data_IF_134514538695
#
_entry.id   IF_134514538695
#
_cell.length_a   1.000
_cell.length_b   1.000
_cell.length_c   1.000
_cell.angle_alpha   90.00
_cell.angle_beta   90.00
_cell.angle_gamma   90.00
#
_symmetry.space_group_name_H-M   'P 1'
#
loop_
_entity.id
_entity.type
_entity.pdbx_description
1 polymer ?
#
# COMPACT_ATOMS: atom_id res chain seq x y z
N UNK A 1 -19.53 -0.29 -13.20
CA UNK A 1 -18.52 -0.07 -13.15
C UNK A 1 -18.66 1.27 -13.35
N UNK A 2 -18.58 1.97 -12.64
CA UNK A 2 -18.87 3.79 -12.94
C UNK A 2 -17.35 4.01 -12.90
N UNK A 3 -16.65 4.49 -13.61
CA UNK A 3 -15.58 4.78 -14.45
C UNK A 3 -15.68 6.66 -13.28
N UNK A 4 -15.41 6.38 -12.22
CA UNK A 4 -15.09 7.72 -11.18
C UNK A 4 -13.72 8.21 -12.40
N UNK A 5 -13.93 9.68 -12.49
CA UNK A 5 -12.95 10.63 -13.13
C UNK A 5 -12.19 10.87 -11.76
N UNK A 6 -10.99 9.94 -11.00
CA UNK A 6 -10.26 10.66 -10.37
C UNK A 6 -9.51 11.44 -10.78
N UNK A 7 -9.10 12.73 -9.86
CA UNK A 7 -8.23 13.90 -9.82
C UNK A 7 -6.42 13.14 -10.54
N UNK A 8 -6.01 11.79 -10.45
CA UNK A 8 -5.16 11.06 -10.96
C UNK A 8 -5.46 10.83 -12.14
N UNK A 9 -6.48 10.38 -12.98
CA UNK A 9 -6.57 10.26 -13.86
C UNK A 9 -6.43 11.18 -15.16
N UNK A 10 -7.13 12.19 -14.54
CA UNK A 10 -7.60 13.66 -14.93
C UNK A 10 -6.13 14.27 -15.26
N UNK A 11 -4.93 13.94 -14.47
CA UNK A 11 -3.80 15.01 -14.34
C UNK A 11 -2.75 13.69 -15.35
N UNK A 12 -3.21 12.63 -14.95
CA UNK A 12 -2.71 11.79 -16.35
C UNK A 12 -3.22 12.14 -18.10
N UNK A 13 -4.33 12.28 -18.07
CA UNK A 13 -4.32 12.78 -19.14
C UNK A 13 -3.75 14.24 -19.82
N UNK A 14 -4.31 15.11 -18.78
CA UNK A 14 -3.55 16.08 -18.73
C UNK A 14 -1.81 16.57 -19.30
N UNK A 15 -1.22 15.55 -18.55
CA UNK A 15 0.05 15.16 -18.78
C UNK A 15 0.64 14.73 -20.22
N UNK A 16 -0.08 13.74 -20.65
CA UNK A 16 -0.66 13.37 -21.99
C UNK A 16 -0.56 14.45 -23.00
N UNK A 17 -1.72 14.96 -22.91
CA UNK A 17 -2.31 15.86 -23.61
C UNK A 17 -0.98 16.85 -24.01
N UNK A 18 -0.39 17.80 -22.63
CA UNK A 18 0.52 18.52 -22.90
C UNK A 18 1.76 18.12 -23.41
N UNK A 19 2.61 16.58 -23.55
CA UNK A 19 3.63 16.15 -24.43
C UNK A 19 2.88 16.14 -25.60
N UNK A 20 1.66 15.58 -25.94
CA UNK A 20 1.47 15.22 -27.60
C UNK A 20 1.42 16.68 -28.10
N UNK A 21 0.69 17.99 -27.53
CA UNK A 21 0.82 19.27 -27.81
C UNK A 21 2.17 19.39 -28.05
N UNK A 22 3.25 19.11 -27.91
CA UNK A 22 4.86 19.63 -27.74
C UNK A 22 6.16 19.04 -28.52
N UNK A 23 5.77 19.85 -29.77
CA UNK A 23 6.66 18.83 -31.64
C UNK A 23 8.07 18.60 -31.22
N UNK A 24 8.28 19.14 -30.47
CA UNK A 24 10.01 19.18 -29.97
C UNK A 24 10.74 17.71 -29.23
N UNK A 25 9.73 17.42 -27.98
CA UNK A 25 9.82 16.62 -27.22
C UNK A 25 8.77 15.12 -27.34
N UNK A 26 7.81 15.08 -28.41
CA UNK A 26 6.90 14.33 -28.47
C UNK A 26 7.16 12.62 -28.34
N UNK A 27 8.01 12.76 -29.21
CA UNK A 27 8.65 10.94 -29.67
C UNK A 27 9.38 10.73 -28.22
N UNK A 28 9.97 10.82 -27.67
CA UNK A 28 10.50 10.45 -26.26
C UNK A 28 9.62 10.78 -24.90
N UNK A 29 8.87 11.63 -24.90
CA UNK A 29 7.99 11.74 -23.66
C UNK A 29 6.71 10.79 -23.56
N UNK A 30 6.17 10.84 -24.85
CA UNK A 30 5.00 10.35 -25.08
C UNK A 30 4.93 8.34 -24.88
N UNK A 31 6.05 7.85 -25.31
CA UNK A 31 6.92 6.34 -24.82
C UNK A 31 6.99 6.72 -23.42
N UNK A 32 7.11 6.89 -23.10
CA UNK A 32 7.74 7.33 -21.35
C UNK A 32 6.41 7.23 -19.96
N UNK A 33 5.53 8.05 -20.78
CA UNK A 33 4.33 8.15 -20.44
C UNK A 33 3.40 7.41 -20.22
N UNK A 34 3.15 6.67 -21.64
CA UNK A 34 2.54 5.89 -22.03
C UNK A 34 3.01 4.54 -21.25
N UNK A 35 3.95 4.31 -20.71
CA UNK A 35 4.77 3.24 -20.34
C UNK A 35 4.42 3.51 -18.78
N UNK A 36 4.13 4.76 -18.60
CA UNK A 36 4.08 5.07 -16.63
C UNK A 36 2.79 4.76 -16.87
N UNK A 37 2.23 5.24 -17.40
CA UNK A 37 0.24 4.90 -17.60
C UNK A 37 0.37 3.75 -17.35
N UNK A 38 0.57 2.42 -18.42
CA UNK A 38 0.64 1.12 -18.66
C UNK A 38 1.06 0.44 -16.93
N UNK A 39 2.08 1.04 -16.58
CA UNK A 39 2.82 0.69 -15.47
C UNK A 39 1.87 1.27 -14.19
N UNK A 40 0.67 2.01 -14.24
CA UNK A 40 0.07 2.37 -13.07
C UNK A 40 -0.87 1.31 -12.02
N UNK A 41 -1.32 0.44 -13.45
CA UNK A 41 -1.86 -0.57 -11.68
C UNK A 41 -0.94 -1.24 -11.22
N UNK A 42 0.41 -1.23 -11.55
CA UNK A 42 1.94 -2.05 -10.91
C UNK A 42 1.99 -1.00 -9.79
N UNK A 43 1.84 0.47 -10.20
CA UNK A 43 2.41 1.19 -8.85
C UNK A 43 1.29 1.65 -8.02
N UNK A 44 -0.27 1.39 -8.45
CA UNK A 44 -1.43 1.05 -7.19
C UNK A 44 -1.05 0.28 -6.36
N UNK A 45 -0.30 -0.77 -7.40
CA UNK A 45 -0.16 -2.14 -6.05
C UNK A 45 1.02 -1.81 -5.20
N UNK A 46 2.31 -1.66 -5.82
CA UNK A 46 3.11 -1.83 -4.86
C UNK A 46 2.86 -0.55 -3.80
N UNK A 47 1.55 0.50 -4.39
CA UNK A 47 1.91 1.43 -3.25
C UNK A 47 0.45 1.41 -2.08
N UNK A 48 -0.15 0.00 -2.70
CA UNK A 48 -1.09 -0.92 -1.78
C UNK A 48 -0.33 -1.17 -0.54
N UNK A 49 0.73 -2.05 -0.93
CA UNK A 49 2.23 -2.97 -0.04
C UNK A 49 3.05 -1.86 0.64
N UNK A 50 3.25 -1.19 0.64
CA UNK A 50 4.42 -0.12 0.88
C UNK A 50 4.16 0.76 2.19
N UNK A 51 2.47 1.27 1.92
CA UNK A 51 2.18 2.57 2.14
C UNK A 51 1.39 2.05 3.78
N UNK A 52 1.76 0.88 3.94
CA UNK A 52 0.52 0.68 5.39
C UNK A 52 1.93 0.80 6.04
N UNK A 53 2.90 0.06 6.49
CA UNK A 53 4.13 0.36 7.40
C UNK A 53 4.58 1.47 7.33
N UNK A 54 4.67 2.19 6.20
CA UNK A 54 4.97 3.56 6.34
C UNK A 54 4.17 4.32 7.00
N UNK A 55 3.10 4.16 7.59
CA UNK A 55 2.13 4.72 7.74
C UNK A 55 2.64 4.80 9.88
N UNK A 56 2.82 3.89 10.03
CA UNK A 56 3.04 3.24 11.36
C UNK A 56 3.95 4.14 11.72
N UNK A 57 4.70 3.76 11.06
CA UNK A 57 6.24 4.41 11.12
C UNK A 57 5.95 6.20 11.05
N UNK A 58 5.39 6.37 10.47
CA UNK A 58 5.42 8.27 10.42
C UNK A 58 4.39 8.48 11.71
N UNK A 59 3.48 7.57 12.16
CA UNK A 59 2.53 8.18 12.93
C UNK A 59 3.82 8.20 14.27
N UNK A 60 4.58 6.91 14.71
CA UNK A 60 5.61 6.88 15.63
C UNK A 60 6.44 8.01 15.69
N UNK A 61 6.72 8.62 14.32
CA UNK A 61 8.01 9.52 14.06
C UNK A 61 7.13 11.09 15.11
N UNK A 62 6.06 11.02 14.60
CA UNK A 62 5.25 12.21 14.55
C UNK A 62 4.19 12.42 16.27
N UNK A 63 4.08 11.25 16.88
CA UNK A 63 4.02 11.57 17.83
C UNK A 63 5.00 12.16 18.67
N UNK A 64 6.41 10.92 18.45
CA UNK A 64 7.91 11.27 18.87
C UNK A 64 8.14 13.14 18.82
N UNK A 65 7.98 13.41 17.59
CA UNK A 65 8.25 14.78 17.29
C UNK A 65 7.52 15.94 18.34
N UNK A 66 6.07 15.70 18.06
CA UNK A 66 5.21 16.21 18.74
C UNK A 66 5.35 15.92 20.61
N UNK A 67 5.80 15.06 21.22
CA UNK A 67 6.20 15.13 22.45
C UNK A 67 7.33 15.74 22.74
N UNK A 68 8.29 15.79 21.76
CA UNK A 68 9.44 16.57 21.63
C UNK A 68 9.16 18.15 21.99
N UNK A 69 8.04 18.34 21.03
CA UNK A 69 7.76 20.15 20.92
C UNK A 69 6.46 20.35 21.93
N UNK A 70 6.23 19.48 23.05
CA UNK A 70 5.85 19.76 24.30
C UNK A 70 4.14 19.44 24.35
N UNK A 71 3.79 18.71 22.93
CA UNK A 71 2.13 18.63 22.90
C UNK A 71 2.06 17.09 23.40
N UNK A 72 1.36 16.70 24.70
CA UNK A 72 0.79 15.58 25.42
C UNK A 72 0.40 14.74 24.30
N UNK A 73 1.06 14.01 23.33
CA UNK A 73 0.28 13.07 22.69
C UNK A 73 0.63 11.39 22.93
N UNK A 74 0.09 10.72 22.85
CA UNK A 74 0.42 9.41 22.59
C UNK A 74 -0.08 8.79 21.87
N UNK A 75 0.57 7.36 21.42
CA UNK A 75 0.80 6.80 20.24
C UNK A 75 0.23 5.09 20.23
N UNK A 76 -0.75 4.94 20.08
CA UNK A 76 -1.13 3.75 19.55
C UNK A 76 -1.41 3.24 17.81
N UNK A 77 -0.12 2.84 17.88
CA UNK A 77 -0.31 2.32 16.03
C UNK A 77 -0.34 3.46 15.08
N UNK A 78 -1.57 3.01 14.53
CA UNK A 78 -1.73 4.32 13.32
C UNK A 78 -2.55 5.41 13.95
N UNK A 79 -3.36 5.60 15.84
CA UNK A 79 -3.87 6.35 16.22
C UNK A 79 -2.94 7.47 17.04
N UNK A 80 -3.02 8.60 17.00
CA UNK A 80 -2.46 9.52 17.61
C UNK A 80 -3.57 10.08 18.47
N UNK A 81 -3.42 9.87 19.74
CA UNK A 81 -4.25 10.35 21.13
C UNK A 81 -3.34 11.76 21.60
N UNK A 82 -3.90 12.85 21.51
CA UNK A 82 -3.77 14.12 22.57
C UNK A 82 -4.80 14.26 23.53
N UNK A 83 -4.28 14.49 23.93
CA UNK A 83 -4.83 15.27 25.59
C UNK A 83 -5.50 16.40 26.05
N UNK A 84 -6.40 16.78 25.50
CA UNK A 84 -6.89 18.45 25.74
C UNK A 84 -7.31 19.01 27.04
N UNK A 85 -8.02 19.89 27.20
CA UNK A 85 -8.58 20.48 28.49
C UNK A 85 -10.51 20.27 28.16
N UNK A 86 -10.48 19.84 26.92
CA UNK A 86 -12.16 19.27 26.62
C UNK A 86 -12.28 17.73 26.69
N UNK A 87 -11.17 16.70 26.95
CA UNK A 87 -10.69 15.56 26.96
C UNK A 87 -9.89 14.90 25.71
N UNK A 88 -9.66 13.85 25.63
CA UNK A 88 -8.61 12.75 24.30
C UNK A 88 -9.28 13.11 23.27
N UNK A 89 -8.69 13.56 22.62
CA UNK A 89 -8.99 13.70 21.01
C UNK A 89 -7.95 12.71 20.34
N UNK A 90 -8.58 11.65 19.46
CA UNK A 90 -8.30 10.20 18.66
C UNK A 90 -8.68 11.12 17.60
N UNK A 91 -6.69 11.36 16.57
CA UNK A 91 -6.85 11.60 15.34
C UNK A 91 -6.16 9.94 14.76
N UNK A 92 -7.18 9.25 13.68
CA UNK A 92 -6.60 8.33 13.09
C UNK A 92 -5.47 8.74 12.02
N UNK A 93 -4.17 8.24 11.42
CA UNK A 93 -3.38 8.44 10.37
C UNK A 93 -3.99 7.38 9.33
N UNK A 94 -5.17 7.54 9.14
CA UNK A 94 -5.90 6.81 7.97
C UNK A 94 -5.30 7.14 6.48
N UNK A 95 -5.63 5.83 5.75
CA UNK A 95 -5.84 6.37 4.10
C UNK A 95 -6.21 7.56 4.06
N UNK A 96 -7.43 8.31 4.36
CA UNK A 96 -7.51 9.36 4.02
C UNK A 96 -7.05 10.69 4.42
N UNK A 97 -5.81 10.34 5.14
CA UNK A 97 -4.87 11.00 6.07
C UNK A 97 -3.47 10.73 5.03
N UNK A 98 -3.34 9.78 4.47
CA UNK A 98 -2.53 9.40 3.37
C UNK A 98 -2.51 9.23 2.54
N UNK A 99 -1.92 10.60 1.65
CA UNK A 99 -2.42 10.70 0.08
C UNK A 99 -1.61 9.84 -0.87
N UNK A 100 -2.21 8.45 -1.26
CA UNK A 100 -2.09 7.60 -2.10
C UNK A 100 -2.27 8.25 -3.34
N UNK A 101 -3.35 9.17 -3.27
CA UNK A 101 -3.55 9.97 -4.56
C UNK A 101 -2.77 11.06 -4.48
N UNK A 102 -2.63 11.66 -3.64
CA UNK A 102 -1.46 12.72 -3.41
C UNK A 102 -0.30 12.52 -3.63
N UNK A 103 0.48 11.15 -3.53
CA UNK A 103 2.01 10.52 -3.53
C UNK A 103 1.65 10.41 -5.61
N UNK A 104 0.56 9.85 -5.93
CA UNK A 104 0.56 9.84 -7.38
C UNK A 104 0.50 11.08 -8.27
N UNK A 105 -0.57 11.62 -7.67
CA UNK A 105 -0.64 13.43 -7.80
C UNK A 105 1.15 14.52 -7.83
N UNK A 106 1.55 14.00 -6.21
CA UNK A 106 2.85 14.69 -6.46
C UNK A 106 3.90 14.34 -7.59
N UNK A 107 4.04 12.90 -7.27
CA UNK A 107 4.78 12.44 -8.18
C UNK A 107 4.43 13.01 -10.08
N UNK A 108 3.43 12.71 -10.42
CA UNK A 108 2.62 13.06 -11.55
C UNK A 108 3.38 14.95 -12.05
N UNK A 109 2.88 15.81 -10.66
CA UNK A 109 3.24 16.96 -11.01
C UNK A 109 5.18 17.62 -10.71
N UNK A 110 5.95 16.67 -10.46
CA UNK A 110 7.04 16.26 -10.24
C UNK A 110 7.67 16.39 -11.67
N UNK A 111 7.24 15.30 -11.93
CA UNK A 111 7.65 14.87 -13.44
C UNK A 111 6.93 16.02 -14.66
N UNK A 112 5.70 17.06 -14.49
CA UNK A 112 5.74 17.78 -15.39
C UNK A 112 6.71 19.08 -15.01
N UNK A 113 7.21 19.18 -14.04
CA UNK A 113 7.85 20.15 -13.67
C UNK A 113 9.13 19.61 -14.85
N UNK A 114 10.19 18.65 -14.33
CA UNK A 114 10.82 18.12 -15.17
C UNK A 114 11.06 18.69 -16.31
N UNK A 115 9.84 17.98 -17.04
CA UNK A 115 9.62 18.15 -18.67
C UNK A 115 9.61 19.65 -19.06
N UNK A 116 8.50 20.19 -18.37
CA UNK A 116 9.16 21.56 -17.89
C UNK A 116 10.42 22.51 -18.20
N UNK A 117 11.17 22.07 -17.17
CA UNK A 117 12.21 22.37 -17.51
C UNK A 117 13.37 22.11 -18.56
N UNK A 118 13.36 20.85 -18.93
CA UNK A 118 13.55 20.27 -20.38
C UNK A 118 13.39 20.94 -21.48
N UNK A 119 12.02 21.28 -21.47
CA UNK A 119 11.30 22.96 -22.40
C UNK A 119 11.88 23.90 -22.44
N UNK A 120 12.13 24.45 -21.60
CA UNK A 120 12.75 25.71 -21.63
C UNK A 120 14.22 25.85 -21.98
N UNK A 121 14.94 24.83 -21.53
CA UNK A 121 16.37 24.83 -21.46
C UNK A 121 16.80 23.97 -22.84
N UNK A 122 15.90 23.53 -23.55
CA UNK A 122 16.49 22.53 -24.46
C UNK A 122 17.51 21.41 -24.32
N UNK A 123 17.32 21.10 -23.13
CA UNK A 123 18.30 19.73 -22.42
C UNK A 123 17.63 18.91 -22.32
N UNK A 124 17.84 18.24 -22.04
CA UNK A 124 17.62 16.54 -21.72
C UNK A 124 18.65 15.57 -20.53
N UNK A 125 17.79 15.03 -19.87
CA UNK A 125 18.77 13.91 -18.43
C UNK A 125 18.57 12.68 -19.07
N UNK A 126 19.18 12.47 -18.13
CA UNK A 126 19.44 10.61 -18.55
C UNK A 126 18.34 10.10 -17.56
N UNK A 127 17.79 8.56 -17.76
CA UNK A 127 17.12 7.59 -17.07
C UNK A 127 17.34 7.71 -15.80
N UNK A 128 18.69 7.62 -15.68
CA UNK A 128 19.23 7.47 -14.22
C UNK A 128 18.72 8.80 -13.20
N UNK A 129 19.24 10.18 -13.78
CA UNK A 129 18.49 11.17 -13.35
C UNK A 129 17.20 11.01 -13.21
N UNK A 130 16.11 11.12 -13.99
CA UNK A 130 14.86 10.97 -13.72
C UNK A 130 14.35 9.54 -12.60
N UNK A 131 15.03 8.69 -12.83
CA UNK A 131 14.53 7.91 -11.24
C UNK A 131 15.22 8.30 -10.24
N UNK A 132 16.57 8.95 -10.08
CA UNK A 132 16.66 9.74 -8.94
C UNK A 132 16.12 10.41 -8.39
N UNK A 133 15.41 12.02 -8.90
CA UNK A 133 14.50 12.80 -9.12
C UNK A 133 13.09 12.46 -8.35
N UNK A 134 12.15 11.47 -9.35
CA UNK A 134 11.61 10.80 -8.76
C UNK A 134 11.40 10.14 -7.40
N UNK A 135 12.61 9.61 -7.18
CA UNK A 135 12.89 8.90 -5.94
C UNK A 135 13.05 10.07 -4.92
N UNK A 136 13.49 11.17 -5.20
CA UNK A 136 14.14 12.38 -4.35
C UNK A 136 12.04 13.17 -3.95
N UNK A 137 11.63 12.51 -5.18
CA UNK A 137 9.98 14.00 -5.21
C UNK A 137 8.87 13.02 -4.14
N UNK A 138 9.55 11.31 -4.45
CA UNK A 138 8.70 10.53 -3.02
C UNK A 138 9.26 10.18 -2.05
N UNK A 139 10.06 10.62 -1.43
CA UNK A 139 11.10 10.86 -0.38
C UNK A 139 10.01 12.10 0.29
N UNK A 140 10.41 13.35 -0.78
CA UNK A 140 9.56 14.32 -0.61
C UNK A 140 8.12 14.74 0.33
N UNK A 141 7.50 13.61 -0.93
CA UNK A 141 6.08 13.96 -0.25
C UNK A 141 6.31 12.70 0.70
N UNK A 142 6.84 11.98 1.49
CA UNK A 142 6.62 11.19 3.15
C UNK A 142 6.91 12.33 3.81
N UNK A 143 8.22 13.24 3.31
CA UNK A 143 8.00 14.02 4.32
C UNK A 143 7.34 15.00 4.81
N UNK A 144 6.65 15.57 3.87
CA UNK A 144 5.87 16.11 3.66
C UNK A 144 4.22 15.34 4.47
N UNK A 145 4.39 14.25 4.20
CA UNK A 145 2.98 13.53 5.18
C UNK A 145 3.48 13.51 6.60
N UNK A 146 5.14 13.77 7.18
CA UNK A 146 4.89 13.58 8.50
C UNK A 146 4.69 15.03 8.97
N UNK A 147 5.11 16.17 8.25
CA UNK A 147 4.46 17.33 8.59
C UNK A 147 3.47 17.65 8.48
N UNK A 148 2.60 17.18 7.71
CA UNK A 148 0.71 17.12 8.07
C UNK A 148 0.61 16.62 8.76
N UNK A 149 1.02 15.02 9.45
CA UNK A 149 0.28 14.69 10.20
C UNK A 149 0.21 15.65 11.86
N UNK A 150 1.33 16.07 11.89
CA UNK A 150 2.18 17.04 12.91
C UNK A 150 1.09 18.32 13.12
N UNK A 151 0.84 19.26 12.02
CA UNK A 151 0.22 19.98 11.66
C UNK A 151 -1.27 19.67 12.22
N UNK A 152 -1.48 18.90 11.82
CA UNK A 152 -3.02 18.13 12.20
C UNK A 152 -3.45 18.23 13.27
N UNK A 153 -2.42 17.34 14.22
CA UNK A 153 -2.77 17.08 15.49
C UNK A 153 -2.54 18.25 16.57
N UNK A 154 -1.36 19.32 15.57
CA UNK A 154 -1.13 20.43 16.51
C UNK A 154 -2.11 21.13 16.67
N UNK A 155 -3.22 21.40 15.51
CA UNK A 155 -3.86 22.34 15.56
C UNK A 155 -5.53 21.64 15.32
N UNK A 156 -5.58 20.41 15.70
CA UNK A 156 -6.87 19.49 16.21
C UNK A 156 -7.81 19.59 14.98
N UNK A 157 -7.00 19.68 13.67
CA UNK A 157 -7.70 19.63 12.38
C UNK A 157 -8.21 18.45 11.56
N UNK A 158 -9.81 18.08 12.31
CA UNK A 158 -10.08 16.65 12.20
C UNK A 158 -10.40 16.33 10.19
N UNK A 159 -10.00 15.14 10.42
CA UNK A 159 -10.98 14.86 8.53
C UNK A 159 -12.55 15.51 8.70
N UNK A 160 -12.80 16.02 7.28
CA UNK A 160 -14.13 16.40 6.72
C UNK A 160 -14.02 18.06 7.20
N UNK A 161 -13.05 18.49 7.75
CA UNK A 161 -12.88 20.05 8.25
C UNK A 161 -12.19 20.98 6.70
N UNK A 162 -12.30 22.07 6.96
CA UNK A 162 -11.74 23.10 5.56
C UNK A 162 -10.34 23.23 5.88
N UNK A 163 -10.06 23.57 7.65
CA UNK A 163 -8.39 23.35 8.23
C UNK A 163 -7.86 22.28 7.67
N UNK A 164 -8.56 21.20 8.04
CA UNK A 164 -7.70 19.50 7.45
C UNK A 164 -7.09 19.66 5.69
N UNK A 165 -8.14 20.02 4.87
CA UNK A 165 -7.99 20.42 3.52
C UNK A 165 -6.71 21.23 3.09
N UNK A 166 -7.11 22.30 3.80
CA UNK A 166 -6.16 23.57 3.66
C UNK A 166 -4.37 23.33 4.01
N UNK A 167 -4.82 22.67 5.12
CA UNK A 167 -3.11 22.63 5.74
C UNK A 167 -3.10 21.58 4.97
N UNK A 168 -3.09 20.64 4.58
CA UNK A 168 -2.68 19.35 3.52
C UNK A 168 -2.87 20.02 1.98
N UNK A 169 -3.23 20.51 1.69
CA UNK A 169 -2.61 21.69 0.54
C UNK A 169 -1.49 22.30 0.40
N UNK A 170 -1.46 23.13 1.55
CA UNK A 170 -0.34 24.25 1.54
C UNK A 170 1.02 23.05 2.02
N UNK A 171 0.75 22.05 2.83
CA UNK A 171 2.05 20.81 2.73
C UNK A 171 2.36 20.59 1.81
N UNK A 172 1.81 20.18 0.77
CA UNK A 172 2.05 19.38 -0.26
C UNK A 172 2.90 20.41 -1.40
N UNK A 173 2.58 21.65 -1.58
CA UNK A 173 2.31 22.56 -2.16
C UNK A 173 4.06 23.07 -1.88
N UNK A 174 4.40 23.40 -0.38
CA UNK A 174 5.79 23.99 -0.03
C UNK A 174 6.83 22.97 0.31
N UNK A 175 6.32 21.69 0.59
CA UNK A 175 7.12 20.62 1.43
C UNK A 175 7.76 19.51 0.37
N UNK A 176 6.77 19.42 -0.84
CA UNK A 176 6.83 18.68 -2.09
C UNK A 176 7.10 19.37 -3.07
N UNK A 177 6.18 20.00 -4.20
CA UNK A 177 6.26 20.88 -4.84
C UNK A 177 7.03 21.55 -5.46
N UNK A 178 6.84 22.91 -4.45
CA UNK A 178 7.87 24.19 -4.39
C UNK A 178 9.90 23.41 -4.68
N UNK A 179 10.26 22.40 -3.64
CA UNK A 179 11.65 21.72 -3.80
C UNK A 179 11.46 21.31 -4.98
N UNK A 180 10.16 20.07 -5.50
CA UNK A 180 10.35 19.68 -6.73
C UNK A 180 10.64 20.19 -8.29
N UNK A 181 10.46 21.51 -8.20
CA UNK A 181 10.39 22.34 -8.98
C UNK A 181 11.93 23.31 -8.98
N UNK A 182 12.46 23.52 -7.71
CA UNK A 182 14.06 24.05 -8.12
C UNK A 182 15.15 22.75 -7.77
N UNK A 183 14.62 21.49 -7.74
CA UNK A 183 15.85 20.45 -7.51
C UNK A 183 15.31 19.97 -9.46
N UNK A 184 14.14 20.05 -10.15
CA UNK A 184 13.90 19.64 -11.51
C UNK A 184 14.73 20.73 -12.40
N UNK A 185 14.87 21.87 -11.99
CA UNK A 185 15.84 23.45 -12.60
C UNK A 185 17.15 23.05 -12.62
N UNK A 186 17.57 22.88 -11.23
CA UNK A 186 19.21 22.83 -10.30
C UNK A 186 19.78 21.39 -11.87
N UNK A 187 18.74 20.38 -11.61
CA UNK A 187 19.06 18.97 -12.43
C UNK A 187 19.26 19.15 -13.84
N UNK A 188 18.66 19.67 -14.47
CA UNK A 188 18.44 19.85 -15.95
C UNK A 188 19.94 20.79 -16.12
N UNK A 189 20.13 22.42 -15.18
CA UNK A 189 21.01 23.27 -15.89
C UNK A 189 22.61 22.42 -15.39
N UNK A 190 22.63 21.41 -14.64
CA UNK A 190 23.86 20.73 -14.05
C UNK A 190 24.39 19.33 -14.82
N UNK A 191 23.33 19.01 -15.18
CA UNK A 191 23.33 17.61 -15.86
C UNK A 191 22.80 17.18 -16.94
N UNK A 192 21.56 18.11 -17.70
CA UNK A 192 20.97 18.23 -18.90
C UNK A 192 21.91 18.20 -19.87
N UNK A 193 22.14 17.64 -21.11
CA UNK A 193 22.58 17.57 -22.35
C UNK A 193 22.04 18.54 -23.52
N UNK A 194 22.38 18.86 -24.46
CA UNK A 194 21.57 19.58 -25.54
C UNK A 194 20.88 18.31 -26.24
N UNK A 195 19.20 18.71 -26.18
CA UNK A 195 18.78 17.58 -27.19
C UNK A 195 19.30 18.02 -28.70
N UNK A 196 19.66 16.47 -29.15
CA UNK A 196 20.09 16.08 -30.42
C UNK A 196 19.23 15.78 -30.95
N UNK A 197 18.81 15.92 -32.49
CA UNK A 197 17.61 15.54 -32.99
C UNK A 197 17.91 14.05 -33.18
N UNK A 198 17.13 13.63 -32.66
CA UNK A 198 16.76 12.48 -32.45
C UNK A 198 16.88 11.59 -33.80
N UNK A 199 17.70 11.27 -34.74
CA UNK A 199 17.36 10.30 -35.87
C UNK A 199 16.54 9.08 -35.36
N UNK A 200 16.00 8.95 -36.26
CA UNK A 200 14.74 7.74 -36.13
C UNK A 200 15.10 6.66 -36.05
N UNK A 201 15.61 6.25 -34.56
CA UNK A 201 16.03 4.93 -34.23
C UNK A 201 14.84 3.68 -34.21
N UNK A 202 14.71 2.85 -34.75
CA UNK A 202 13.59 2.04 -34.54
C UNK A 202 14.07 1.63 -33.35
N UNK A 203 15.02 0.97 -32.72
CA UNK A 203 15.23 0.96 -31.38
C UNK A 203 14.56 1.20 -30.39
N UNK A 204 14.57 2.62 -30.21
CA UNK A 204 13.80 3.26 -29.47
C UNK A 204 12.38 2.56 -29.38
N UNK A 205 11.81 2.84 -30.57
CA UNK A 205 10.42 2.55 -30.42
C UNK A 205 9.97 1.31 -30.38
N UNK A 206 11.02 0.30 -30.66
CA UNK A 206 10.96 -0.61 -30.21
C UNK A 206 11.17 -1.40 -29.12
N UNK A 207 11.78 -0.59 -28.15
CA UNK A 207 11.69 -0.84 -26.07
C UNK A 207 10.30 -0.24 -25.82
N UNK A 208 10.05 0.78 -26.17
CA UNK A 208 8.44 1.16 -25.97
C UNK A 208 7.65 0.07 -26.59
N UNK A 209 7.37 -0.62 -27.49
CA UNK A 209 6.62 -1.56 -27.65
C UNK A 209 7.02 -2.83 -26.74
N UNK A 210 8.15 -2.48 -26.47
CA UNK A 210 8.36 -4.41 -25.88
C UNK A 210 7.80 -3.84 -24.40
N UNK A 211 8.23 -2.66 -23.50
CA UNK A 211 7.95 -2.40 -22.50
C UNK A 211 6.06 -2.22 -22.54
N UNK A 212 5.49 -2.04 -23.21
CA UNK A 212 3.81 -2.29 -23.76
C UNK A 212 3.43 -3.42 -23.39
N UNK A 213 4.39 -4.22 -24.58
CA UNK A 213 3.81 -5.94 -24.54
C UNK A 213 4.15 -6.71 -22.87
N UNK A 214 5.23 -6.38 -22.48
CA UNK A 214 5.37 -6.75 -20.87
C UNK A 214 4.21 -6.36 -19.63
N UNK A 215 3.95 -4.71 -19.94
CA UNK A 215 2.97 -4.07 -19.23
C UNK A 215 1.59 -5.00 -19.47
N UNK A 216 1.28 -5.33 -20.96
CA UNK A 216 -0.23 -6.48 -21.48
C UNK A 216 0.53 -7.37 -20.85
N UNK A 217 1.83 -7.87 -20.90
CA UNK A 217 1.44 -9.75 -20.35
C UNK A 217 1.33 -9.49 -19.00
N UNK A 218 1.79 -8.61 -18.13
CA UNK A 218 1.62 -8.38 -16.29
C UNK A 218 0.09 -8.16 -15.82
N UNK A 219 -0.41 -7.47 -17.00
CA UNK A 219 -2.30 -7.44 -16.50
C UNK A 219 -2.76 -8.29 -17.19
N UNK A 220 -2.33 -9.19 -18.26
CA UNK A 220 -3.09 -10.47 -18.46
C UNK A 220 -2.43 -11.92 -17.72
N UNK A 221 -1.63 -11.54 -17.35
CA UNK A 221 -1.06 -12.06 -15.79
C UNK A 221 -2.00 -12.77 -14.62
N UNK A 222 -2.05 -10.85 -14.42
CA UNK A 222 -2.75 -10.67 -13.35
C UNK A 222 -4.36 -11.06 -13.33
N UNK A 223 -5.05 -10.57 -14.50
CA UNK A 223 -5.90 -11.25 -15.33
C UNK A 223 -6.83 -12.73 -15.56
N UNK A 224 -5.28 -13.32 -15.02
CA UNK A 224 -5.68 -14.83 -14.97
C UNK A 224 -6.64 -15.18 -13.99
N UNK A 225 -8.06 -16.41 -14.18
CA UNK A 225 -8.39 -16.85 -12.69
C UNK A 225 -7.34 -17.86 -11.77
N UNK A 226 -7.36 -17.30 -10.75
CA UNK A 226 -6.59 -17.51 -9.67
C UNK A 226 -7.37 -19.72 -9.49
N UNK A 227 -6.25 -20.68 -10.15
CA UNK A 227 -6.63 -21.81 -9.93
C UNK A 227 -7.75 -22.28 -8.81
N UNK A 228 -8.56 -22.05 -8.67
CA UNK A 228 -8.83 -22.73 -7.43
C UNK A 228 -9.00 -24.22 -6.63
N UNK A 229 -8.26 -24.97 -7.88
CA UNK A 229 -9.02 -26.17 -7.64
C UNK A 229 -7.42 -26.78 -6.84
N UNK A 230 -6.48 -26.01 -6.57
CA UNK A 230 -5.48 -26.71 -5.61
C UNK A 230 -6.00 -26.91 -4.29
N UNK A 231 -5.89 -27.84 -3.70
CA UNK A 231 -6.24 -28.43 -2.23
C UNK A 231 -5.09 -27.52 -1.73
N UNK A 232 -5.36 -26.26 -0.73
CA UNK A 232 -4.71 -26.07 0.11
C UNK A 232 -4.76 -26.59 1.27
N UNK A 233 -3.61 -27.38 1.85
CA UNK A 233 -3.84 -28.66 2.51
C UNK A 233 -2.81 -27.76 4.21
N UNK A 234 -4.30 -27.13 5.06
CA UNK A 234 -3.52 -26.82 6.11
C UNK A 234 -3.62 -27.73 6.67
N UNK A 235 -2.40 -27.36 7.50
CA UNK A 235 -2.10 -28.64 8.73
C UNK A 235 -3.58 -28.95 9.55
N UNK A 236 -3.40 -29.79 10.66
CA UNK A 236 -4.31 -30.27 11.26
C UNK A 236 -4.68 -28.82 12.30
N UNK A 237 -4.96 -28.12 11.94
CA UNK A 237 -5.51 -26.83 13.32
C UNK A 237 -6.43 -27.33 13.85
N UNK A 238 -6.30 -27.54 15.27
CA UNK A 238 -7.16 -28.21 16.08
C UNK A 238 -8.68 -27.13 16.51
N UNK A 239 -9.71 -27.05 15.43
CA UNK A 239 -10.62 -26.24 15.38
C UNK A 239 -11.97 -26.86 15.79
N UNK A 240 -11.49 -27.75 16.91
CA UNK A 240 -12.81 -28.31 17.76
C UNK A 240 -13.90 -27.46 18.03
N UNK A 241 -14.81 -27.62 18.31
CA UNK A 241 -15.97 -26.79 18.43
C UNK A 241 -15.71 -25.67 17.27
N UNK A 242 -15.38 -25.22 16.66
CA UNK A 242 -15.62 -24.49 15.37
C UNK A 242 -16.53 -24.82 14.21
N UNK A 243 -17.67 -24.13 13.85
CA UNK A 243 -18.46 -24.34 12.72
C UNK A 243 -17.51 -24.01 11.21
N UNK A 244 -17.34 -24.87 10.67
CA UNK A 244 -16.48 -24.55 9.22
C UNK A 244 -17.43 -24.25 7.95
N UNK A 245 -16.49 -23.12 7.02
CA UNK A 245 -17.79 -22.84 6.27
C UNK A 245 -17.00 -22.56 5.05
N UNK A 246 -16.46 -23.15 3.71
CA UNK A 246 -15.91 -22.39 2.70
C UNK A 246 -16.44 -21.51 1.83
N UNK A 247 -15.62 -20.61 1.68
CA UNK A 247 -16.37 -19.38 1.12
C UNK A 247 -15.71 -19.06 -0.72
N UNK A 248 -15.95 -18.21 -1.05
CA UNK A 248 -15.73 -17.82 -2.58
C UNK A 248 -14.24 -18.14 -2.63
N UNK A 249 -13.36 -17.96 -3.56
CA UNK A 249 -11.98 -17.81 -3.59
C UNK A 249 -10.70 -18.71 -2.78
N UNK A 250 -11.53 -20.27 -2.40
CA UNK A 250 -10.59 -20.91 -1.93
C UNK A 250 -10.93 -20.25 0.18
N UNK A 251 -11.44 -19.08 0.61
CA UNK A 251 -10.93 -19.00 2.03
C UNK A 251 -12.28 -19.86 2.60
N UNK A 252 -11.49 -19.87 3.71
CA UNK A 252 -12.01 -20.97 5.03
C UNK A 252 -12.36 -20.07 6.35
N UNK A 253 -13.62 -20.35 6.31
CA UNK A 253 -13.97 -19.33 7.46
C UNK A 253 -14.49 -20.52 8.54
N UNK A 254 -13.92 -20.16 10.04
CA UNK A 254 -14.58 -21.15 11.13
C UNK A 254 -15.12 -19.59 12.22
N UNK A 255 -16.22 -20.17 12.54
CA UNK A 255 -16.78 -19.53 13.44
C UNK A 255 -17.53 -20.36 15.18
N UNK A 256 -17.52 -19.67 15.80
CA UNK A 256 -18.49 -20.03 17.05
C UNK A 256 -18.54 -19.08 17.77
N UNK A 257 -19.76 -18.97 18.86
CA UNK A 257 -19.68 -17.96 19.61
C UNK A 257 -18.90 -16.95 20.24
N UNK A 258 -18.67 -15.76 19.86
CA UNK A 258 -17.96 -14.60 20.38
C UNK A 258 -16.44 -14.82 19.51
N UNK A 259 -15.98 -15.22 18.39
CA UNK A 259 -14.64 -15.94 17.66
C UNK A 259 -15.26 -16.05 16.18
N UNK A 260 -14.60 -15.34 15.25
CA UNK A 260 -14.21 -15.53 14.11
C UNK A 260 -13.10 -16.10 13.25
N UNK A 261 -12.54 -16.81 12.77
CA UNK A 261 -11.27 -16.83 11.97
C UNK A 261 -11.32 -17.53 10.38
N UNK A 262 -10.64 -16.29 10.13
CA UNK A 262 -10.89 -16.57 8.46
C UNK A 262 -9.18 -16.99 8.10
N UNK A 263 -8.98 -18.02 7.16
CA UNK A 263 -7.80 -18.49 6.28
C UNK A 263 -7.98 -18.19 5.23
N UNK A 264 -7.14 -17.63 4.92
CA UNK A 264 -7.00 -16.64 3.18
C UNK A 264 -5.77 -16.81 2.43
N UNK A 265 -5.97 -17.87 1.75
CA UNK A 265 -4.69 -18.71 0.72
C UNK A 265 -4.42 -17.29 0.33
N UNK A 266 -2.99 -17.36 -0.37
CA UNK A 266 -1.99 -16.31 -0.72
C UNK A 266 -1.77 -17.13 -1.80
N UNK A 267 -2.17 -17.17 -2.99
CA UNK A 267 -1.80 -18.37 -4.22
C UNK A 267 -0.91 -18.26 -4.82
N UNK A 268 -0.78 -16.67 -4.99
CA UNK A 268 1.04 -16.37 -5.94
C UNK A 268 0.91 -15.29 -5.11
N UNK A 269 2.28 -15.09 -5.10
CA UNK A 269 3.44 -13.80 -5.06
C UNK A 269 2.76 -12.05 -5.45
N UNK A 270 2.45 -12.14 -6.72
CA UNK A 270 1.60 -11.25 -6.86
C UNK A 270 0.36 -10.80 -6.63
N UNK A 271 -0.28 -11.76 -5.92
CA UNK A 271 -1.79 -11.38 -5.79
C UNK A 271 -2.02 -10.09 -4.39
N UNK A 272 -2.99 -8.91 -5.00
CA UNK A 272 -3.69 -8.29 -3.62
C UNK A 272 -4.93 -8.51 -3.14
N UNK A 273 -5.67 -9.68 -3.41
CA UNK A 273 -6.84 -9.76 -2.76
C UNK A 273 -6.99 -10.10 -2.02
N UNK A 274 -6.48 -9.97 -0.49
CA UNK A 274 -6.70 -10.50 0.28
C UNK A 274 -5.78 -9.29 1.91
N UNK A 275 -5.61 -8.74 1.30
CA UNK A 275 -4.95 -7.01 2.39
C UNK A 275 -6.60 -6.87 3.38
N UNK A 276 -6.43 -7.21 4.61
CA UNK A 276 -7.07 -7.59 6.07
C UNK A 276 -7.88 -6.13 5.43
N UNK A 277 -7.31 -4.96 5.81
CA UNK A 277 -7.37 -3.52 6.07
C UNK A 277 -8.64 -3.24 4.64
N UNK A 278 -8.49 -3.98 3.49
CA UNK A 278 -9.12 -3.61 2.13
C UNK A 278 -10.53 -4.52 2.44
N UNK A 279 -10.34 -5.37 3.29
CA UNK A 279 -11.60 -6.65 2.88
C UNK A 279 -12.36 -6.25 4.27
N UNK A 280 -12.01 -5.51 5.49
CA UNK A 280 -12.68 -5.17 6.42
C UNK A 280 -13.80 -3.57 5.88
N UNK A 281 -12.68 -2.73 5.04
CA UNK A 281 -13.23 -1.88 5.07
C UNK A 281 -14.54 -1.95 3.86
N UNK A 282 -14.42 -2.97 2.78
CA UNK A 282 -15.09 -3.31 2.34
C UNK A 282 -16.63 -3.86 2.97
N UNK A 283 -16.11 -4.54 4.05
CA UNK A 283 -17.51 -4.69 4.84
C UNK A 283 -17.93 -3.96 5.96
N UNK A 284 -17.35 -2.19 5.49
CA UNK A 284 -18.37 -0.98 6.09
C UNK A 284 -17.53 -1.03 7.74
N UNK A 285 -16.21 -1.87 7.86
CA UNK A 285 -16.08 -1.37 9.10
C UNK A 285 -14.36 -0.46 9.12
N UNK A 286 -14.07 0.37 9.72
CA UNK A 286 -13.00 0.92 10.59
C UNK A 286 -11.96 0.62 10.78
N UNK A 287 -10.82 0.41 10.62
CA UNK A 287 -10.10 -0.47 11.41
C UNK A 287 -9.21 0.74 12.22
N UNK A 288 -8.92 0.62 13.62
CA UNK A 288 -8.51 1.43 14.44
C UNK A 288 -7.18 0.98 15.71
N UNK A 289 -6.27 2.09 15.97
CA UNK A 289 -5.33 1.58 16.79
C UNK A 289 -4.74 -0.03 16.22
N UNK A 290 -4.04 0.13 15.02
CA UNK A 290 -3.59 -1.32 14.65
C UNK A 290 -1.78 -1.13 14.82
N UNK A 291 -1.27 -1.90 15.56
CA UNK A 291 -0.27 -2.31 15.92
C UNK A 291 0.65 -3.51 15.65
N UNK A 292 2.11 -3.55 15.47
CA UNK A 292 2.20 -4.73 15.41
C UNK A 292 3.34 -5.30 17.11
N UNK A 293 2.43 -6.54 16.98
CA UNK A 293 2.79 -6.66 18.56
C UNK A 293 3.81 -8.63 18.12
N UNK A 294 4.18 -8.98 19.25
CA UNK A 294 4.87 -10.12 19.42
C UNK A 294 3.76 -11.18 20.38
N UNK A 295 3.31 -12.36 19.31
CA UNK A 295 2.28 -13.47 20.28
C UNK A 295 3.18 -14.73 20.11
N UNK A 296 3.55 -14.76 21.33
CA UNK A 296 4.28 -16.51 21.64
C UNK A 296 5.50 -16.51 21.27
N UNK A 297 6.30 -15.80 20.41
CA UNK A 297 7.48 -14.60 20.10
C UNK A 297 7.29 -14.94 18.55
N UNK A 298 5.76 -14.87 18.04
CA UNK A 298 5.62 -14.61 16.51
C UNK A 298 5.24 -13.64 16.30
N UNK A 299 5.60 -12.75 15.35
CA UNK A 299 4.89 -11.34 14.85
C UNK A 299 3.28 -11.32 14.71
N UNK A 300 3.06 -10.24 15.16
CA UNK A 300 1.21 -10.64 14.38
C UNK A 300 0.85 -8.80 14.86
N UNK A 301 -0.06 -8.43 13.71
CA UNK A 301 -0.77 -7.55 13.61
C UNK A 301 -2.00 -7.53 14.43
N UNK A 302 -2.19 -6.19 15.55
CA UNK A 302 -3.63 -6.09 16.27
C UNK A 302 -4.29 -5.25 15.48
N UNK A 303 -5.35 -5.32 16.03
CA UNK A 303 -6.20 -3.60 16.08
C UNK A 303 -7.76 -3.75 16.42
N UNK A 304 -8.70 -2.64 16.32
CA UNK A 304 -9.78 -2.51 16.16
C UNK A 304 -10.59 -2.66 15.41
N UNK A 305 -11.89 -3.17 15.04
CA UNK A 305 -12.95 -2.90 14.08
C UNK A 305 -14.01 -2.07 14.28
N UNK A 306 -14.60 -1.10 14.12
CA UNK A 306 -15.17 -0.32 14.05
C UNK A 306 -16.50 -0.41 13.34
N UNK A 307 -17.52 -0.48 13.30
CA UNK A 307 -18.75 0.52 11.90
C UNK A 307 -18.91 1.41 12.49
N UNK A 308 -18.86 2.41 11.63
CA UNK A 308 -19.45 3.77 11.73
C UNK A 308 -21.03 3.75 12.45
N UNK A 309 -21.45 4.97 13.35
CA UNK A 309 -22.25 4.49 13.96
C UNK A 309 -23.35 5.30 13.34
N UNK A 310 -23.98 4.42 12.92
CA UNK A 310 -25.45 4.42 11.79
C UNK A 310 -26.40 4.38 12.83
N UNK A 311 -27.77 5.58 12.93
CA UNK A 311 -28.91 5.84 13.63
C UNK A 311 -29.16 4.52 14.13
N UNK A 312 -29.25 4.47 15.60
CA UNK A 312 -30.02 3.37 16.78
C UNK A 312 -28.92 1.77 16.42
N UNK A 313 -28.18 1.83 16.18
CA UNK A 313 -27.17 0.38 16.54
C UNK A 313 -25.88 0.67 17.39
N UNK A 314 -25.99 0.21 18.48
CA UNK A 314 -24.83 0.14 19.34
C UNK A 314 -23.31 -0.28 18.92
N UNK A 315 -22.84 0.66 19.29
CA UNK A 315 -21.53 0.80 18.92
C UNK A 315 -20.33 -0.66 19.30
N UNK A 316 -20.48 -1.56 18.87
CA UNK A 316 -19.92 -2.86 19.05
C UNK A 316 -18.40 -2.71 18.79
N UNK A 317 -17.53 -2.64 19.20
CA UNK A 317 -15.84 -3.04 18.89
C UNK A 317 -15.40 -4.13 18.77
N UNK A 318 -15.30 -4.57 18.22
CA UNK A 318 -14.52 -5.74 17.68
C UNK A 318 -12.65 -6.09 17.87
N UNK A 319 -11.84 -6.77 17.92
CA UNK A 319 -10.89 -6.71 18.08
C UNK A 319 -10.39 -8.04 17.20
N UNK A 320 -9.22 -7.52 16.69
CA UNK A 320 -8.98 -8.44 15.63
C UNK A 320 -7.26 -8.71 15.45
N UNK A 321 -6.72 -9.81 14.59
CA UNK A 321 -5.35 -10.00 14.91
C UNK A 321 -5.22 -10.86 13.41
N UNK A 322 -3.91 -10.76 13.12
CA UNK A 322 -3.56 -11.07 11.58
C UNK A 322 -2.69 -11.42 11.32
N UNK A 323 -1.81 -12.42 11.09
CA UNK A 323 -0.35 -12.55 10.31
C UNK A 323 -0.52 -13.32 8.85
N UNK A 324 1.07 -13.96 8.07
CA UNK A 324 0.52 -14.44 7.34
C UNK A 324 1.67 -15.70 7.91
N UNK A 325 0.97 -16.93 7.56
CA UNK A 325 1.93 -18.52 8.04
C UNK A 325 1.98 -19.25 6.53
N UNK A 326 3.24 -20.22 6.45
CA UNK A 326 2.92 -20.97 6.21
C UNK A 326 3.47 -22.48 6.45
N UNK A 327 3.28 -22.19 8.47
CA UNK A 327 2.87 -23.46 9.01
C UNK A 327 4.86 -23.73 9.76
N UNK A 328 5.22 -23.21 8.73
CA UNK A 328 7.03 -23.08 9.00
C UNK A 328 7.56 -21.71 9.65
N UNK A 329 7.05 -21.23 8.95
CA UNK A 329 7.39 -19.44 9.05
C UNK A 329 6.05 -18.38 9.48
N UNK A 330 6.44 -17.93 10.12
CA UNK A 330 5.52 -16.88 10.40
C UNK A 330 5.38 -15.21 10.32
N UNK A 331 5.05 -14.33 9.51
CA UNK A 331 5.09 -12.89 9.32
C UNK A 331 4.48 -11.89 9.03
N UNK A 332 4.43 -10.98 9.95
CA UNK A 332 3.63 -9.98 9.38
C UNK A 332 3.59 -9.00 8.17
N UNK A 333 5.27 -9.36 7.78
CA UNK A 333 5.91 -8.16 6.23
C UNK A 333 4.91 -9.33 4.86
N UNK A 334 4.44 -8.53 4.32
CA UNK A 334 3.96 -8.81 2.83
C UNK A 334 5.37 -9.00 2.01
N UNK A 335 6.62 -8.01 2.30
CA UNK A 335 7.88 -8.15 1.47
C UNK A 335 8.02 -9.71 1.39
N UNK A 336 8.73 -10.07 2.79
CA UNK A 336 9.12 -11.55 3.54
C UNK A 336 8.25 -12.69 3.11
N UNK A 337 7.79 -12.26 3.11
CA UNK A 337 6.26 -13.79 2.50
C UNK A 337 6.26 -13.74 0.84
N UNK A 338 6.02 -12.85 0.19
CA UNK A 338 6.38 -12.64 -1.35
C UNK A 338 7.62 -13.39 -1.56
N UNK A 339 8.77 -12.83 -1.17
CA UNK A 339 10.41 -13.01 -1.29
C UNK A 339 10.37 -14.61 -1.35
N UNK A 340 9.55 -14.79 -0.09
CA UNK A 340 9.66 -16.15 0.04
C UNK A 340 8.93 -17.33 -0.71
N UNK A 341 7.63 -17.18 -0.73
CA UNK A 341 7.28 -17.34 -2.25
C UNK A 341 7.99 -17.73 -3.38
N UNK A 342 8.39 -16.62 -3.56
CA UNK A 342 9.56 -16.68 -5.06
C UNK A 342 10.51 -17.31 -4.79
N UNK A 343 11.20 -17.83 -3.69
CA UNK A 343 12.06 -18.66 -3.89
C UNK A 343 11.94 -19.89 -3.40
N UNK A 344 11.17 -20.56 -2.33
CA UNK A 344 11.06 -21.76 -1.95
C UNK A 344 9.66 -22.25 -2.35
N UNK A 345 8.78 -21.36 -3.12
CA UNK A 345 7.81 -22.05 -3.74
C UNK A 345 6.91 -22.94 -2.53
N UNK A 346 6.66 -22.16 -1.61
CA UNK A 346 6.01 -22.07 -0.01
C UNK A 346 4.71 -21.10 -0.37
N UNK A 347 3.64 -21.81 -0.53
CA UNK A 347 2.37 -21.46 -0.84
C UNK A 347 2.05 -20.79 1.11
N UNK A 348 1.33 -19.42 1.46
CA UNK A 348 1.41 -18.78 2.46
C UNK A 348 -0.14 -18.59 2.75
N UNK A 349 -0.85 -18.73 3.67
CA UNK A 349 -2.18 -18.56 4.35
C UNK A 349 -1.86 -16.81 5.12
N UNK A 350 -3.14 -15.87 4.77
CA UNK A 350 -3.45 -15.08 5.92
C UNK A 350 -4.21 -15.90 6.95
N UNK A 351 -3.81 -15.50 8.18
CA UNK A 351 -4.66 -16.04 9.31
C UNK A 351 -5.25 -14.82 9.49
N UNK A 352 -6.36 -14.42 9.86
CA UNK A 352 -6.79 -13.88 10.85
C UNK A 352 -8.44 -14.18 11.77
N UNK A 353 -7.91 -13.46 12.74
CA UNK A 353 -8.81 -13.61 14.04
C UNK A 353 -9.11 -12.96 14.52
N UNK A 354 -10.65 -12.89 14.68
CA UNK A 354 -11.62 -11.79 15.50
C UNK A 354 -12.32 -12.42 16.25
N UNK A 355 -12.38 -11.24 16.95
CA UNK A 355 -13.25 -11.65 19.08
C UNK A 355 -14.05 -10.64 19.53
N UNK A 356 -14.96 -10.39 20.17
CA UNK A 356 -15.49 -9.24 20.99
C UNK A 356 -14.92 -8.63 22.45
N UNK A 357 -13.74 -9.20 22.42
CA UNK A 357 -12.99 -8.86 23.29
C UNK A 357 -11.51 -8.95 23.50
N UNK A 358 -10.60 -7.41 23.85
CA UNK A 358 -8.96 -8.10 23.43
C UNK A 358 -8.67 -9.38 24.57
N UNK A 359 -9.03 -9.28 25.64
CA UNK A 359 -8.76 -10.83 26.07
C UNK A 359 -8.96 -12.38 25.29
N UNK A 360 -10.50 -12.01 25.12
CA UNK A 360 -10.57 -13.51 24.25
C UNK A 360 -9.73 -13.52 22.94
N UNK A 361 -9.46 -12.36 22.42
CA UNK A 361 -8.54 -12.45 21.13
C UNK A 361 -7.13 -12.88 21.70
N UNK A 362 -6.51 -12.58 22.72
CA UNK A 362 -5.07 -13.26 23.27
C UNK A 362 -5.16 -14.64 23.86
N UNK A 363 -6.11 -15.07 24.50
CA UNK A 363 -6.77 -16.21 25.01
C UNK A 363 -6.76 -17.24 23.91
N UNK A 364 -7.68 -16.55 22.41
CA UNK A 364 -7.86 -17.81 21.40
C UNK A 364 -6.24 -17.43 20.62
N UNK A 365 -5.33 -16.94 20.30
CA UNK A 365 -3.96 -17.30 20.01
C UNK A 365 -3.26 -17.47 20.89
N UNK A 366 -3.03 -17.51 22.57
CA UNK A 366 -2.33 -18.11 23.10
C UNK A 366 -2.75 -19.82 23.51
N UNK A 367 -3.96 -19.83 23.38
CA UNK A 367 -4.02 -21.35 24.27
C UNK A 367 -4.12 -22.45 22.65
N UNK A 368 -4.12 -22.35 21.03
CA UNK A 368 -4.36 -22.81 20.41
C UNK A 368 -3.36 -23.42 19.55
N UNK A 369 -2.05 -22.97 19.43
CA UNK A 369 -0.47 -22.83 18.76
C UNK A 369 -1.16 -22.27 17.61
N UNK A 370 -2.34 -21.50 17.18
CA UNK A 370 -2.83 -20.82 15.67
C UNK A 370 -1.59 -19.71 15.38
N UNK A 371 -1.12 -19.54 16.24
CA UNK A 371 0.20 -19.02 15.39
C UNK A 371 1.34 -19.74 14.60
N UNK A 372 1.79 -20.80 15.30
CA UNK A 372 2.13 -21.73 14.41
C UNK A 372 1.12 -22.82 13.57
N UNK A 373 0.77 -22.36 12.21
CA UNK A 373 0.40 -23.42 11.82
C UNK A 373 0.95 -24.67 11.33
N UNK A 374 2.17 -24.94 12.42
CA UNK A 374 3.05 -26.11 12.44
C UNK A 374 2.73 -27.15 11.76
N UNK A 375 1.37 -27.52 11.42
CA UNK A 375 1.23 -29.16 10.59
C UNK A 375 1.58 -28.80 9.11
N UNK A 376 1.94 -28.29 8.13
CA UNK A 376 2.06 -28.16 6.97
C UNK A 376 2.93 -29.30 6.58
N UNK A 377 2.39 -30.07 6.63
CA UNK A 377 3.16 -31.82 5.92
C UNK A 377 3.04 -31.08 4.13
N UNK A 378 3.81 -30.80 3.66
CA UNK A 378 4.23 -31.17 1.89
C UNK A 378 4.27 -32.40 1.52
N UNK A 379 3.15 -33.56 1.83
CA UNK A 379 3.04 -34.89 1.59
C UNK A 379 2.61 -34.60 -0.17
N UNK A 380 3.77 -34.31 -0.92
CA UNK A 380 3.06 -33.77 -2.31
C UNK A 380 4.38 -32.61 -2.84
N UNK A 381 5.09 -33.33 -2.73
CA UNK A 381 6.55 -32.67 -4.04
C UNK A 381 6.00 -33.14 -5.11
N UNK A 382 5.66 -32.03 -6.20
CA UNK A 382 5.85 -32.84 -8.08
C UNK A 382 6.92 -33.54 -8.04
N UNK A 383 6.59 -34.65 -8.67
CA UNK A 383 7.71 -35.53 -9.12
C UNK A 383 8.57 -34.35 -10.44
N UNK A 384 9.53 -34.69 -10.12
CA UNK A 384 10.71 -34.10 -11.29
C UNK A 384 9.81 -34.33 -12.18
N UNK A 385 9.93 -33.39 -13.64
CA UNK A 385 8.88 -33.72 -14.51
C UNK A 385 10.81 -34.17 -15.50
N UNK A 386 10.82 -35.13 -15.54
CA UNK A 386 12.02 -36.07 -16.52
C UNK A 386 11.85 -35.14 -17.64
N UNK A 387 12.54 -34.32 -17.76
CA UNK A 387 12.99 -34.08 -19.36
C UNK A 387 13.38 -35.09 -20.48
N UNK A 388 12.83 -36.30 -20.15
CA UNK A 388 13.55 -37.92 -20.98
C UNK A 388 11.94 -37.78 -21.66
N UNK A 389 11.57 -37.43 -22.76
CA UNK A 389 11.41 -38.66 -24.03
C UNK A 389 10.24 -36.64 -25.13
#
# INVERSE_FOLDING_TARGET
MTISFDLTTALSVALVLFVAAQRSTRSRWAGRLITLLLLSPGLSYLSALFTFPIRLQLSAWAGMLLRLAGINVETAGNMLIRQTAAGPVEMAVDPACMGLQMTGVSLLVALFFLIWHEQQTRKTVSLIWVIVYSATAFGLTILCNLFRIMLLVAFEAMPGTIAHELIGLICVATYTWLPAWFIAKVLIERFGQPIRPSSWNLWHQAWGAGLLLVGMGVMFLAARPIDQSKPHHFGNIDLTGYTQKQLTEGITQFSKPGVLVYIKPQTDWFSVGHSPAICWRGSGYEIRQVEETTINGHPAYMGQLRKPAQAGHQKSVLYTAWWFSNGTDITTSQFTMRSNMLRNKVDYVLVNITTTSQEALLRQISQRNLASATGISVSGQPRPRSWDQ
#
